data_IF_914341984007
#
_entry.id   IF_914341984007
#
_cell.length_a   1.000
_cell.length_b   1.000
_cell.length_c   1.000
_cell.angle_alpha   90.00
_cell.angle_beta   90.00
_cell.angle_gamma   90.00
#
_symmetry.space_group_name_H-M   'P 1'
#
loop_
_entity.id
_entity.type
_entity.pdbx_description
1 polymer ?
#
# COMPACT_ATOMS: atom_id res chain seq x y z
N UNK A 1 20.75 23.07 10.71
CA UNK A 1 18.93 23.19 10.90
C UNK A 1 18.33 23.15 10.14
N UNK A 2 17.99 24.07 9.56
CA UNK A 2 16.96 23.93 7.75
C UNK A 2 17.08 22.54 7.45
N UNK A 3 17.71 21.72 6.78
CA UNK A 3 17.49 20.63 6.11
C UNK A 3 16.86 19.93 7.69
N UNK A 4 17.22 19.75 8.59
CA UNK A 4 16.08 18.67 9.71
C UNK A 4 14.84 19.27 9.55
N UNK A 5 14.53 20.40 9.79
CA UNK A 5 13.20 21.02 9.38
C UNK A 5 12.41 20.82 8.36
N UNK A 6 12.80 21.14 6.99
CA UNK A 6 12.58 20.47 6.07
C UNK A 6 12.15 18.74 5.64
N UNK A 7 13.29 18.25 6.10
CA UNK A 7 13.24 16.63 6.06
C UNK A 7 11.61 16.36 7.30
N UNK A 8 11.64 16.88 8.00
CA UNK A 8 10.30 16.40 9.18
C UNK A 8 9.23 16.79 8.40
N UNK A 9 9.18 17.69 8.28
CA UNK A 9 7.40 18.60 7.47
C UNK A 9 7.46 17.95 5.94
N UNK A 10 8.38 17.42 5.54
CA UNK A 10 8.22 16.72 4.59
C UNK A 10 7.41 14.74 4.79
N UNK A 11 8.22 14.48 6.01
CA UNK A 11 7.83 13.02 6.83
C UNK A 11 6.90 12.73 7.42
N UNK A 12 6.17 14.06 7.78
CA UNK A 12 4.64 14.13 8.15
C UNK A 12 3.84 14.67 6.98
N UNK A 13 3.83 15.44 6.16
CA UNK A 13 3.31 15.90 4.86
C UNK A 13 3.13 14.90 3.99
N UNK A 14 4.06 14.41 3.56
CA UNK A 14 4.13 12.98 2.67
C UNK A 14 3.49 11.39 3.56
N UNK A 15 3.55 11.19 5.09
CA UNK A 15 2.58 10.44 5.96
C UNK A 15 1.15 10.48 5.17
N UNK A 16 0.49 11.63 5.76
CA UNK A 16 -0.88 12.55 5.63
C UNK A 16 -1.16 12.05 4.08
N UNK A 17 -0.28 12.49 3.23
CA UNK A 17 -0.66 12.09 1.63
C UNK A 17 -0.62 10.70 1.54
N UNK A 18 0.05 9.80 1.83
CA UNK A 18 0.23 8.76 1.58
C UNK A 18 -0.94 8.26 2.47
N UNK A 19 -1.76 8.62 3.64
CA UNK A 19 -2.83 8.32 4.18
C UNK A 19 -3.94 8.55 3.19
N UNK A 20 -4.42 9.46 2.52
CA UNK A 20 -5.58 10.74 1.59
C UNK A 20 -5.08 10.06 0.90
N UNK A 21 -4.14 9.88 -0.23
CA UNK A 21 -3.81 9.75 -1.63
C UNK A 21 -4.41 10.27 -2.39
N UNK A 22 -5.14 11.52 -2.15
CA UNK A 22 -5.82 12.64 -3.22
C UNK A 22 -5.07 13.90 -2.84
N UNK A 23 -4.83 15.14 -3.70
CA UNK A 23 -4.54 16.59 -3.71
C UNK A 23 -5.60 16.92 -2.72
N UNK A 24 -7.26 16.81 -2.72
CA UNK A 24 -8.05 17.64 -2.18
C UNK A 24 -9.34 16.76 -2.04
N UNK A 25 -9.61 16.74 -0.87
CA UNK A 25 -10.46 15.68 -0.33
C UNK A 25 -11.86 16.69 0.34
N UNK A 26 -13.07 16.86 -0.10
CA UNK A 26 -14.26 17.54 0.39
C UNK A 26 -14.32 17.27 1.99
N UNK A 27 -14.42 16.15 2.26
CA UNK A 27 -14.78 15.65 3.34
C UNK A 27 -13.75 16.09 4.64
N UNK A 28 -12.60 15.98 4.31
CA UNK A 28 -11.67 16.54 4.78
C UNK A 28 -10.98 18.43 5.27
N UNK A 29 -12.67 18.96 5.28
CA UNK A 29 -12.70 20.27 5.18
C UNK A 29 -13.86 21.08 6.49
N UNK A 30 -12.73 21.59 7.27
CA UNK A 30 -12.85 21.56 8.94
C UNK A 30 -13.30 23.53 9.07
N UNK A 31 -14.32 23.63 9.29
CA UNK A 31 -14.96 25.17 9.42
C UNK A 31 -14.01 25.80 7.80
N UNK A 32 -14.36 25.41 6.37
CA UNK A 32 -14.42 25.87 5.66
C UNK A 32 -12.36 25.74 4.97
N UNK A 33 -11.75 25.29 5.54
CA UNK A 33 -10.53 25.02 5.55
C UNK A 33 -10.23 23.61 5.33
N UNK A 34 -9.60 23.00 3.94
CA UNK A 34 -9.25 21.98 3.70
C UNK A 34 -8.25 22.21 4.41
N UNK A 35 -8.24 20.66 4.71
CA UNK A 35 -7.03 20.43 5.12
C UNK A 35 -5.79 19.45 4.39
N UNK A 36 -6.34 18.89 3.85
CA UNK A 36 -5.96 17.87 2.84
C UNK A 36 -5.07 18.64 1.57
N UNK A 37 -5.57 20.32 1.17
CA UNK A 37 -5.48 21.23 0.50
C UNK A 37 -3.62 21.63 1.24
N UNK A 38 -3.82 22.00 2.96
CA UNK A 38 -2.66 22.44 3.42
C UNK A 38 -1.64 21.36 3.44
N UNK A 39 -1.70 20.14 4.16
CA UNK A 39 -1.08 18.80 3.65
C UNK A 39 -0.48 18.90 2.46
N UNK A 40 -1.04 19.21 1.11
CA UNK A 40 -0.43 18.88 -0.24
C UNK A 40 0.61 20.11 -0.55
N UNK A 41 0.10 21.27 0.07
CA UNK A 41 0.90 22.75 0.25
C UNK A 41 2.22 22.22 1.09
N UNK A 42 2.24 21.89 2.15
CA UNK A 42 3.60 21.44 3.17
C UNK A 42 4.40 20.16 2.33
N UNK A 43 3.41 19.60 2.05
CA UNK A 43 4.19 17.99 1.04
C UNK A 43 4.89 18.95 -0.31
N UNK A 44 4.45 19.33 -0.83
CA UNK A 44 4.96 20.18 -2.53
C UNK A 44 6.17 20.98 -2.11
N UNK A 45 5.55 21.91 -1.19
CA UNK A 45 6.91 22.83 -0.95
C UNK A 45 8.83 21.81 -0.50
N UNK A 46 7.97 20.77 0.21
CA UNK A 46 9.45 20.40 1.54
C UNK A 46 9.50 19.45 0.62
N UNK A 47 9.26 18.62 -0.30
CA UNK A 47 9.36 17.63 -1.39
C UNK A 47 10.25 18.37 -2.55
N UNK A 48 9.87 19.28 -3.33
CA UNK A 48 10.68 20.41 -3.71
C UNK A 48 11.63 20.46 -3.48
N UNK A 49 12.03 21.06 -2.59
CA UNK A 49 13.11 21.92 -1.83
C UNK A 49 13.72 20.53 -1.92
N UNK A 50 13.84 18.86 -1.43
CA UNK A 50 14.62 18.26 -0.85
C UNK A 50 15.18 17.34 -2.51
N UNK A 51 14.14 17.63 -3.65
CA UNK A 51 14.35 17.07 -4.82
C UNK A 51 15.55 18.27 -5.27
N UNK A 52 15.06 19.65 -5.30
CA UNK A 52 16.08 20.43 -6.05
C UNK A 52 18.32 20.25 -5.24
N UNK A 53 17.31 20.20 -3.76
CA UNK A 53 18.89 20.40 -2.82
C UNK A 53 19.85 18.77 -2.96
N UNK A 54 19.50 17.96 -3.79
CA UNK A 54 20.51 16.67 -4.14
C UNK A 54 20.66 16.86 -5.39
N UNK A 55 21.96 16.89 -5.19
CA UNK A 55 23.25 17.44 -6.62
C UNK A 55 23.78 15.98 -7.20
N UNK A 56 23.79 15.11 -6.44
CA UNK A 56 24.63 13.82 -7.15
C UNK A 56 24.20 12.60 -7.04
N UNK A 57 23.73 11.72 -7.73
CA UNK A 57 22.82 10.63 -8.23
C UNK A 57 23.75 9.94 -8.53
N UNK A 58 23.72 8.79 -8.18
CA UNK A 58 24.80 7.51 -8.27
C UNK A 58 23.43 6.38 -9.20
N UNK A 59 23.73 6.53 -10.12
CA UNK A 59 22.84 5.19 -10.96
C UNK A 59 23.39 3.92 -10.63
N UNK A 60 22.57 2.89 -10.04
CA UNK A 60 22.49 1.70 -10.28
C UNK A 60 22.01 1.17 -10.86
N UNK A 61 21.89 -0.70 -10.88
CA UNK A 61 21.23 -1.29 -12.19
C UNK A 61 20.03 -0.86 -11.93
N UNK A 62 19.52 -1.48 -10.49
CA UNK A 62 17.97 -1.34 -10.06
C UNK A 62 17.27 -0.10 -9.71
N UNK A 63 17.98 1.29 -9.80
CA UNK A 63 17.69 2.72 -9.72
C UNK A 63 17.31 3.17 -11.12
N UNK A 64 17.82 2.74 -11.98
CA UNK A 64 18.16 3.06 -13.60
C UNK A 64 16.72 1.99 -13.97
N UNK A 65 16.48 0.49 -14.14
CA UNK A 65 15.31 -0.02 -14.46
C UNK A 65 13.89 0.47 -13.41
N UNK A 66 14.34 0.99 -12.56
CA UNK A 66 13.25 1.66 -11.26
C UNK A 66 12.76 3.30 -11.86
N UNK A 67 13.57 4.15 -12.64
CA UNK A 67 13.65 5.42 -12.70
C UNK A 67 12.79 4.76 -14.41
N UNK A 68 13.31 3.91 -15.29
CA UNK A 68 12.57 3.88 -15.90
C UNK A 68 11.48 3.18 -16.22
N UNK A 69 11.14 2.41 -15.44
CA UNK A 69 9.47 2.32 -15.69
C UNK A 69 8.86 3.46 -15.01
N UNK A 70 8.95 4.15 -14.30
CA UNK A 70 8.15 5.54 -14.10
C UNK A 70 8.00 6.13 -15.14
N UNK A 71 9.52 6.61 -16.46
CA UNK A 71 9.23 7.33 -17.38
C UNK A 71 8.42 7.46 -18.67
N UNK A 72 8.34 5.73 -18.65
CA UNK A 72 7.86 4.61 -19.76
C UNK A 72 6.41 4.91 -19.03
N UNK A 73 6.06 4.65 -18.13
CA UNK A 73 4.61 4.72 -17.67
C UNK A 73 3.97 6.19 -17.72
N UNK A 74 4.54 7.17 -17.12
CA UNK A 74 4.27 8.88 -17.81
C UNK A 74 3.79 8.64 -19.34
N UNK A 75 4.85 8.23 -20.30
CA UNK A 75 5.16 8.55 -21.64
C UNK A 75 3.99 7.81 -22.25
N UNK A 76 4.31 6.25 -22.20
CA UNK A 76 3.13 5.77 -22.60
C UNK A 76 1.68 5.83 -22.22
N UNK A 77 1.18 6.51 -20.64
CA UNK A 77 -0.21 7.01 -20.59
C UNK A 77 -0.35 7.74 -21.24
N UNK A 78 0.42 9.33 -21.45
CA UNK A 78 -0.04 10.33 -22.49
C UNK A 78 -0.24 9.71 -23.94
N UNK A 79 1.04 8.68 -24.33
CA UNK A 79 -0.12 8.16 -25.83
C UNK A 79 -0.93 7.48 -25.78
N UNK A 80 -1.15 6.68 -24.82
CA UNK A 80 -2.44 6.26 -24.92
C UNK A 80 -3.79 6.87 -24.64
N UNK A 81 -3.81 8.09 -24.11
CA UNK A 81 -4.87 8.91 -24.21
C UNK A 81 -5.16 9.76 -25.21
N UNK A 82 -4.46 10.37 -25.84
CA UNK A 82 -4.11 10.50 -27.55
C UNK A 82 -5.05 9.15 -28.42
N UNK A 83 -5.25 7.92 -28.19
CA UNK A 83 -5.72 7.37 -28.97
C UNK A 83 -7.22 7.00 -28.83
N UNK A 84 -7.56 6.93 -26.98
CA UNK A 84 -8.07 6.00 -26.52
C UNK A 84 -9.00 7.08 -25.24
N UNK A 85 -8.75 8.60 -24.99
CA UNK A 85 -9.03 9.79 -24.20
C UNK A 85 -9.22 9.61 -23.23
N UNK A 86 -8.86 10.51 -22.72
CA UNK A 86 -8.56 10.61 -21.03
C UNK A 86 -10.40 10.35 -20.53
N UNK A 87 -10.38 9.90 -19.11
CA UNK A 87 -11.67 10.29 -18.51
C UNK A 87 -10.90 10.64 -17.24
N UNK A 88 -11.86 11.36 -16.50
CA UNK A 88 -11.78 12.52 -15.05
C UNK A 88 -10.99 11.02 -14.05
N UNK A 89 -11.81 10.24 -13.69
CA UNK A 89 -10.85 9.33 -13.21
C UNK A 89 -9.49 8.84 -13.41
N UNK A 90 -9.50 8.68 -14.58
CA UNK A 90 -7.65 8.29 -15.02
C UNK A 90 -6.68 9.55 -14.79
N UNK A 91 -7.78 10.69 -15.11
CA UNK A 91 -6.57 12.20 -15.12
C UNK A 91 -6.43 12.25 -13.61
N UNK A 92 -7.28 11.87 -12.28
CA UNK A 92 -7.50 11.88 -11.16
C UNK A 92 -6.08 11.29 -10.32
N UNK A 93 -6.37 9.59 -11.15
CA UNK A 93 -5.11 8.89 -11.05
C UNK A 93 -4.13 9.14 -11.46
N UNK A 94 -3.43 9.30 -12.85
CA UNK A 94 -2.18 10.07 -13.13
C UNK A 94 -1.68 11.45 -12.46
N UNK A 95 -2.74 12.08 -11.86
CA UNK A 95 -2.51 13.30 -11.05
C UNK A 95 -1.73 12.68 -9.99
N UNK A 96 -2.65 12.16 -9.32
CA UNK A 96 -1.92 11.64 -7.71
C UNK A 96 -0.45 10.63 -7.94
N UNK A 97 -1.15 10.14 -9.01
CA UNK A 97 0.59 9.17 -9.26
C UNK A 97 1.59 9.97 -9.44
N UNK A 98 1.33 10.65 -10.25
CA UNK A 98 2.52 11.69 -10.55
C UNK A 98 3.22 12.67 -9.76
N UNK A 99 2.11 13.05 -8.99
CA UNK A 99 2.45 14.15 -8.18
C UNK A 99 2.93 14.00 -6.59
N UNK A 100 2.04 12.59 -6.53
CA UNK A 100 2.41 12.04 -5.14
C UNK A 100 3.33 10.57 -4.92
N UNK A 101 3.22 10.09 -5.93
CA UNK A 101 4.07 8.65 -5.99
C UNK A 101 5.31 8.96 -6.46
N UNK A 102 5.43 9.37 -7.26
CA UNK A 102 6.64 9.47 -8.35
C UNK A 102 7.83 10.44 -7.19
N UNK A 103 7.19 11.61 -6.76
CA UNK A 103 8.30 12.16 -6.06
C UNK A 103 8.40 11.59 -4.83
N UNK A 104 8.27 10.95 -3.90
CA UNK A 104 7.75 10.34 -3.11
C UNK A 104 8.72 8.96 -3.10
N UNK A 105 8.87 8.37 -3.86
CA UNK A 105 9.39 7.76 -4.47
C UNK A 105 11.26 7.78 -4.85
N UNK A 106 11.35 9.12 -5.50
CA UNK A 106 12.74 9.97 -5.73
C UNK A 106 13.17 10.22 -4.48
N UNK A 107 12.43 10.45 -3.49
CA UNK A 107 13.01 11.25 -2.17
C UNK A 107 13.20 9.74 -0.96
N UNK A 108 12.20 8.84 -1.28
CA UNK A 108 12.96 7.57 -0.75
C UNK A 108 14.35 6.66 -1.39
N UNK A 109 14.17 7.16 -2.20
CA UNK A 109 15.94 6.66 -2.35
C UNK A 109 16.80 7.24 -2.68
N UNK A 110 16.94 8.56 -2.74
CA UNK A 110 17.93 9.29 -3.05
C UNK A 110 18.19 10.52 -1.52
N UNK A 111 17.13 10.53 -1.15
CA UNK A 111 17.46 11.91 0.31
C UNK A 111 17.39 11.09 1.29
N UNK A 112 16.58 9.97 2.15
CA UNK A 112 16.80 9.59 2.83
C UNK A 112 17.40 8.53 3.76
N UNK A 113 17.87 8.83 4.87
CA UNK A 113 18.41 8.03 4.94
C UNK A 113 18.00 7.30 6.09
N UNK A 114 18.72 6.04 6.82
CA UNK A 114 18.06 4.60 7.52
C UNK A 114 17.64 5.71 8.91
N UNK A 115 17.96 6.66 9.45
CA UNK A 115 17.13 7.09 10.77
C UNK A 115 16.43 7.79 10.37
N UNK A 116 15.76 8.51 8.68
CA UNK A 116 14.67 9.03 8.55
C UNK A 116 13.83 8.40 8.00
N UNK A 117 14.25 6.91 7.14
CA UNK A 117 12.93 6.11 7.40
C UNK A 117 12.47 5.34 8.71
N UNK A 118 13.60 4.72 9.28
CA UNK A 118 12.85 4.53 10.47
C UNK A 118 12.10 5.41 11.08
N UNK A 119 11.85 6.89 11.40
CA UNK A 119 11.19 7.62 11.45
C UNK A 119 9.93 7.87 10.84
N UNK A 120 10.44 7.53 9.69
CA UNK A 120 9.14 7.28 8.43
C UNK A 120 8.08 5.92 8.84
N UNK A 121 8.49 5.17 9.15
CA UNK A 121 7.59 4.12 9.81
C UNK A 121 6.83 4.53 10.71
N UNK A 122 7.62 4.78 11.76
CA UNK A 122 6.77 5.23 13.32
C UNK A 122 5.60 6.54 12.89
N UNK A 123 5.95 7.80 12.18
CA UNK A 123 4.81 8.31 11.74
C UNK A 123 4.16 7.72 10.57
N UNK A 124 4.14 6.85 10.17
CA UNK A 124 3.03 5.92 9.36
C UNK A 124 2.04 5.22 10.67
N UNK A 125 2.87 4.48 11.68
CA UNK A 125 2.07 3.97 12.54
C UNK A 125 1.15 4.88 13.70
N UNK A 126 1.92 5.99 13.32
CA UNK A 126 1.36 7.28 14.25
C UNK A 126 -0.29 7.57 13.63
N UNK A 127 -0.42 7.29 11.75
CA UNK A 127 -1.00 7.83 11.10
C UNK A 127 -2.21 6.74 11.16
N UNK A 128 -1.78 5.31 11.40
CA UNK A 128 -2.51 4.10 11.66
C UNK A 128 -3.04 4.14 12.90
N UNK A 129 -2.87 4.43 14.15
CA UNK A 129 -3.05 5.05 15.26
C UNK A 129 -4.27 5.96 15.08
N UNK A 130 -4.14 7.11 14.65
CA UNK A 130 -5.26 8.09 14.53
C UNK A 130 -6.04 7.31 13.46
N UNK A 131 -6.12 6.83 12.72
CA UNK A 131 -7.26 5.94 11.51
C UNK A 131 -8.15 4.74 13.11
N UNK A 132 -7.23 3.94 13.26
CA UNK A 132 -7.97 3.02 14.27
C UNK A 132 -8.97 4.25 15.18
N UNK A 133 -8.19 5.38 15.92
CA UNK A 133 -9.10 6.41 16.56
C UNK A 133 -10.58 6.38 16.25
N UNK A 134 -10.40 7.19 14.83
CA UNK A 134 -11.29 7.37 14.37
C UNK A 134 -12.65 6.26 14.08
N UNK A 135 -11.62 5.05 13.61
CA UNK A 135 -12.40 3.55 13.20
C UNK A 135 -13.18 3.64 14.63
N UNK A 136 -12.42 3.76 15.84
CA UNK A 136 -12.91 3.44 17.38
C UNK A 136 -14.69 4.02 17.45
N UNK A 137 -14.09 4.89 17.06
CA UNK A 137 -15.31 6.18 17.58
C UNK A 137 -16.61 6.10 16.52
N UNK A 138 -16.31 5.41 15.14
CA UNK A 138 -17.03 5.35 14.23
C UNK A 138 -17.94 3.89 14.44
N UNK A 139 -17.43 3.39 15.69
CA UNK A 139 -18.20 1.55 16.05
C UNK A 139 -19.32 1.77 16.18
N UNK A 140 -20.28 2.64 16.45
CA UNK A 140 -21.74 2.59 16.78
C UNK A 140 -22.36 3.22 15.81
N UNK A 141 -22.33 3.44 14.87
CA UNK A 141 -22.29 3.81 13.52
C UNK A 141 -22.45 2.27 12.43
N UNK A 142 -22.26 1.76 12.99
CA UNK A 142 -21.18 0.48 11.78
C UNK A 142 -22.19 0.08 11.19
N UNK A 143 -23.96 -0.25 11.98
CA UNK A 143 -24.85 -0.59 11.43
C UNK A 143 -26.02 0.03 9.85
N UNK A 144 -25.15 1.35 10.17
CA UNK A 144 -25.68 2.29 9.24
C UNK A 144 -24.89 2.34 7.91
N UNK A 145 -23.75 2.15 7.78
CA UNK A 145 -23.10 1.75 6.52
C UNK A 145 -23.21 0.70 6.09
N UNK A 146 -23.17 0.76 4.66
CA UNK A 146 -23.54 -0.50 3.45
C UNK A 146 -22.96 -1.49 3.65
N UNK A 147 -23.86 -2.41 4.35
CA UNK A 147 -22.76 -3.86 4.29
C UNK A 147 -21.74 -3.62 6.19
N UNK A 148 -22.08 -3.12 6.92
CA UNK A 148 -22.04 -3.35 8.15
C UNK A 148 -20.16 -2.98 8.18
N UNK A 149 -19.21 -2.36 7.36
CA UNK A 149 -18.38 -2.52 7.38
C UNK A 149 -17.30 -1.08 7.60
N UNK A 150 -16.20 -1.34 8.81
CA UNK A 150 -15.63 -0.29 9.20
C UNK A 150 -15.22 0.30 7.93
N UNK A 151 -15.06 1.95 7.91
CA UNK A 151 -13.99 2.76 7.10
C UNK A 151 -13.82 3.96 7.85
N UNK A 152 -12.96 4.59 7.37
CA UNK A 152 -11.98 5.93 7.96
C UNK A 152 -11.78 7.12 6.79
N UNK A 153 -12.10 8.41 7.17
CA UNK A 153 -11.71 9.06 6.22
C UNK A 153 -12.45 9.32 4.93
N UNK A 154 -13.30 8.54 4.91
CA UNK A 154 -13.97 8.07 3.57
C UNK A 154 -12.94 7.05 2.56
N UNK A 155 -12.01 6.35 3.02
CA UNK A 155 -11.25 5.36 2.66
C UNK A 155 -12.03 3.79 2.61
N UNK A 156 -12.24 3.32 2.05
CA UNK A 156 -12.99 1.77 1.64
C UNK A 156 -11.77 0.92 2.48
N UNK A 157 -13.39 -0.15 3.27
CA UNK A 157 -12.63 -1.16 4.64
C UNK A 157 -11.38 -1.41 4.24
N UNK A 158 -10.88 -2.03 3.27
CA UNK A 158 -9.80 -2.74 2.66
C UNK A 158 -8.57 -2.04 2.56
N UNK A 159 -8.60 -0.73 2.99
CA UNK A 159 -7.45 0.73 2.22
C UNK A 159 -7.15 0.18 4.29
N UNK A 160 -8.81 0.78 5.07
CA UNK A 160 -8.34 0.69 6.13
C UNK A 160 -7.95 -0.37 7.10
N UNK A 161 -8.06 -1.73 7.05
CA UNK A 161 -7.75 -2.60 7.64
C UNK A 161 -5.93 -3.06 6.77
N UNK A 162 -5.76 -2.50 5.81
CA UNK A 162 -4.44 -2.55 5.46
C UNK A 162 -3.14 -1.92 5.94
N UNK A 163 -3.92 -0.58 6.61
CA UNK A 163 -2.84 0.43 7.50
C UNK A 163 -3.10 -0.23 9.05
N UNK A 164 -3.66 -0.84 9.61
CA UNK A 164 -4.19 -1.75 10.58
C UNK A 164 -2.78 -3.01 10.82
N UNK A 165 -3.22 -3.77 9.61
CA UNK A 165 -2.22 -4.61 10.13
C UNK A 165 -0.44 -3.89 8.95
N UNK A 166 -0.17 -3.05 8.30
CA UNK A 166 0.63 -2.70 8.47
C UNK A 166 1.14 -1.80 9.65
N UNK A 167 0.44 -1.26 10.47
CA UNK A 167 1.19 -0.89 11.87
C UNK A 167 1.65 -2.75 13.03
N UNK A 168 1.06 -3.35 12.72
CA UNK A 168 0.86 -4.60 13.56
C UNK A 168 2.75 -4.79 12.83
N UNK A 169 2.88 -4.89 11.59
CA UNK A 169 3.95 -5.08 11.06
C UNK A 169 5.11 -4.79 11.86
N UNK A 170 4.74 -3.13 11.41
CA UNK A 170 6.12 -2.34 12.05
C UNK A 170 6.38 -2.71 13.61
N UNK A 171 5.42 -2.79 14.15
CA UNK A 171 5.02 -2.61 15.90
C UNK A 171 6.17 -4.50 16.13
N UNK A 172 6.09 -5.22 15.53
CA UNK A 172 6.55 -6.48 15.22
C UNK A 172 7.80 -6.62 14.81
N UNK A 173 7.99 -6.26 13.58
CA UNK A 173 9.62 -6.17 13.12
C UNK A 173 10.19 -5.16 13.08
N UNK A 174 9.78 -3.73 13.55
CA UNK A 174 10.72 -2.99 14.14
C UNK A 174 11.26 -2.99 15.56
N UNK A 175 12.72 -3.04 15.68
CA UNK A 175 13.53 -3.54 17.14
C UNK A 175 13.23 -1.96 17.63
N UNK A 176 12.83 -1.05 17.58
CA UNK A 176 12.99 0.18 18.95
C UNK A 176 12.70 -0.03 20.34
N UNK A 177 13.68 0.93 21.33
CA UNK A 177 13.58 0.75 22.68
C UNK A 177 12.03 0.40 22.95
N UNK A 178 10.91 1.21 22.57
CA UNK A 178 9.57 1.43 22.44
C UNK A 178 8.44 0.86 22.01
N UNK A 179 9.04 -0.26 21.08
CA UNK A 179 8.29 -1.20 20.08
C UNK A 179 7.33 -2.21 21.10
N UNK A 180 8.59 -2.68 22.65
CA UNK A 180 7.71 -3.66 23.69
C UNK A 180 6.61 -3.08 24.36
N UNK A 181 6.95 -1.65 24.08
CA UNK A 181 4.97 -1.33 24.84
C UNK A 181 3.83 -1.03 24.23
N UNK A 182 3.90 -1.04 22.62
CA UNK A 182 3.15 -0.94 21.58
C UNK A 182 2.62 -2.33 21.27
N UNK A 183 3.26 -3.38 22.11
CA UNK A 183 2.80 -4.35 21.81
C UNK A 183 1.47 -4.62 22.16
N UNK A 184 0.71 -3.97 23.59
CA UNK A 184 -0.65 -3.55 23.83
C UNK A 184 -1.80 -3.13 22.54
N UNK A 185 -1.23 -2.30 21.87
CA UNK A 185 -1.91 -2.03 20.48
C UNK A 185 -2.30 -3.02 19.29
N UNK A 186 -1.50 -4.23 19.56
CA UNK A 186 -1.47 -4.96 18.51
C UNK A 186 -2.69 -5.98 18.68
N UNK A 187 -3.81 -6.52 19.39
CA UNK A 187 -5.15 -7.11 19.49
C UNK A 187 -5.75 -5.91 19.03
N UNK A 188 -6.16 -4.79 18.96
CA UNK A 188 -6.81 -3.50 18.94
C UNK A 188 -6.18 -3.20 17.72
N UNK A 189 -4.90 -3.14 16.65
CA UNK A 189 -5.00 -3.31 15.28
C UNK A 189 -5.67 -4.28 14.76
N UNK A 190 -5.17 -5.26 15.27
CA UNK A 190 -5.95 -7.01 14.57
C UNK A 190 -7.75 -7.03 14.71
N UNK A 191 -7.98 -6.51 15.90
CA UNK A 191 -9.41 -6.60 16.09
C UNK A 191 -10.33 -5.54 14.84
N UNK A 192 -9.86 -4.44 15.40
CA UNK A 192 -9.80 -3.25 13.82
C UNK A 192 -10.13 -3.98 12.39
N UNK A 193 -9.03 -4.49 12.03
CA UNK A 193 -9.12 -5.31 10.55
C UNK A 193 -9.78 -6.09 10.89
N UNK A 194 -10.01 -7.05 11.71
CA UNK A 194 -11.31 -8.06 11.43
C UNK A 194 -12.70 -7.47 11.19
N UNK A 195 -13.40 -6.34 11.81
CA UNK A 195 -13.86 -5.36 11.98
C UNK A 195 -14.46 -4.66 10.57
N UNK A 196 -13.25 -4.68 9.93
CA UNK A 196 -13.22 -4.14 8.58
C UNK A 196 -13.87 -4.84 7.65
N UNK A 197 -13.65 -6.31 7.77
CA UNK A 197 -14.67 -7.30 7.47
C UNK A 197 -13.79 -7.36 5.75
N UNK A 198 -12.31 -7.05 5.86
CA UNK A 198 -11.43 -7.35 4.44
C UNK A 198 -10.72 -8.07 4.33
N UNK A 199 -10.99 -9.72 3.98
CA UNK A 199 -10.16 -10.49 3.65
C UNK A 199 -8.57 -10.52 2.85
N UNK A 200 -8.12 -9.78 2.16
CA UNK A 200 -7.16 -9.47 1.44
C UNK A 200 -6.12 -9.04 2.24
N UNK A 201 -6.50 -7.76 3.07
CA UNK A 201 -4.92 -7.56 3.82
C UNK A 201 -4.90 -8.98 4.99
N UNK A 202 -5.68 -9.50 5.83
CA UNK A 202 -5.67 -10.90 6.89
C UNK A 202 -4.67 -11.46 6.03
N UNK A 203 -5.30 -12.17 4.55
CA UNK A 203 -4.77 -13.41 4.15
C UNK A 203 -3.36 -12.89 3.63
N UNK A 204 -2.96 -11.35 3.31
CA UNK A 204 -1.69 -11.36 3.18
C UNK A 204 -0.94 -11.58 4.33
N UNK A 205 -1.08 -11.07 5.30
CA UNK A 205 -0.65 -10.94 6.81
C UNK A 205 -0.01 -12.37 6.90
N UNK A 206 -1.09 -13.42 6.86
CA UNK A 206 -1.08 -14.26 7.49
C UNK A 206 0.11 -15.03 6.47
N UNK A 207 -0.14 -15.00 5.11
CA UNK A 207 1.35 -15.23 4.24
C UNK A 207 2.58 -14.90 3.96
N UNK A 208 2.03 -13.51 4.72
CA UNK A 208 3.51 -12.99 5.38
C UNK A 208 4.32 -13.54 6.97
N UNK A 209 3.66 -13.88 7.61
CA UNK A 209 4.12 -14.60 9.27
C UNK A 209 4.20 -16.26 8.13
N UNK A 210 3.78 -16.66 7.59
CA UNK A 210 4.08 -18.05 7.30
C UNK A 210 5.50 -18.33 6.09
N UNK A 211 5.76 -17.32 5.57
CA UNK A 211 7.03 -16.60 4.87
C UNK A 211 7.92 -16.93 5.69
N UNK A 212 7.63 -15.97 6.48
CA UNK A 212 8.75 -15.22 7.70
C UNK A 212 8.87 -16.48 8.48
N UNK A 213 7.97 -17.26 9.30
CA UNK A 213 8.17 -18.80 9.72
C UNK A 213 9.12 -19.74 9.02
N UNK A 214 8.44 -20.01 7.94
CA UNK A 214 9.64 -20.86 6.93
C UNK A 214 11.12 -20.52 6.87
N UNK A 215 11.12 -19.57 6.81
CA UNK A 215 12.67 -19.21 6.96
C UNK A 215 13.49 -18.83 8.14
N UNK A 216 12.39 -18.41 9.47
CA UNK A 216 12.95 -18.15 10.71
C UNK A 216 12.68 -19.35 11.96
N UNK A 217 12.57 -20.34 11.54
CA UNK A 217 11.67 -21.42 12.32
C UNK A 217 11.98 -21.52 14.13
N UNK A 218 13.68 -21.44 13.83
CA UNK A 218 13.79 -21.21 15.56
C UNK A 218 13.68 -20.54 16.95
N UNK A 219 13.79 -19.27 16.03
CA UNK A 219 13.58 -17.97 16.40
C UNK A 219 12.47 -17.21 17.40
N UNK A 220 11.96 -17.10 16.20
CA UNK A 220 10.63 -16.56 16.83
C UNK A 220 9.21 -17.24 17.04
N UNK A 221 8.95 -18.39 17.15
CA UNK A 221 7.81 -19.28 17.48
C UNK A 221 6.97 -19.18 18.32
N UNK A 222 7.51 -18.72 19.47
CA UNK A 222 6.77 -18.04 20.43
C UNK A 222 5.73 -17.03 20.05
N UNK A 223 6.77 -16.00 19.54
CA UNK A 223 5.77 -14.53 18.82
C UNK A 223 4.64 -15.11 17.77
N UNK A 224 4.80 -16.05 17.28
CA UNK A 224 4.22 -16.28 16.33
C UNK A 224 2.76 -16.79 17.07
N UNK A 225 3.17 -18.39 17.76
CA UNK A 225 1.68 -18.65 18.52
C UNK A 225 1.12 -17.49 19.54
N UNK A 226 1.75 -16.47 19.97
CA UNK A 226 1.09 -15.64 20.78
C UNK A 226 0.39 -14.73 19.77
N UNK A 227 1.12 -14.25 18.50
CA UNK A 227 0.11 -13.59 18.31
C UNK A 227 -1.28 -14.34 16.74
N UNK A 228 -0.95 -15.74 16.71
CA UNK A 228 -1.57 -16.68 16.01
C UNK A 228 -2.81 -16.96 17.48
N UNK A 229 -2.68 -17.00 19.05
CA UNK A 229 -3.58 -16.63 20.09
C UNK A 229 -4.63 -15.77 20.30
N UNK A 230 -3.86 -14.53 19.81
CA UNK A 230 -4.19 -13.06 20.12
C UNK A 230 -5.32 -13.00 18.87
N UNK A 231 -5.28 -12.97 17.49
CA UNK A 231 -5.94 -13.26 16.51
C UNK A 231 -7.22 -14.24 16.78
N UNK A 232 -7.06 -15.25 17.23
CA UNK A 232 -7.75 -16.46 17.42
C UNK A 232 -8.99 -15.90 18.75
N UNK A 233 -8.28 -15.11 19.89
CA UNK A 233 -9.04 -14.82 20.92
C UNK A 233 -9.98 -13.11 20.58
N UNK A 234 -9.32 -12.65 19.43
CA UNK A 234 -10.42 -11.52 18.92
C UNK A 234 -11.55 -12.10 18.05
N UNK A 235 -11.06 -13.13 17.50
CA UNK A 235 -12.41 -13.67 16.36
C UNK A 235 -13.24 -14.63 17.71
N UNK A 236 -13.11 -14.89 18.81
CA UNK A 236 -13.48 -15.99 19.62
C UNK A 236 -15.04 -14.94 20.30
N UNK A 237 -14.33 -13.57 20.96
CA UNK A 237 -14.91 -12.18 21.54
C UNK A 237 -16.41 -11.92 20.92
N UNK A 238 -16.04 -11.86 18.81
CA UNK A 238 -16.78 -11.72 18.07
C UNK A 238 -17.72 -12.94 18.00
N UNK A 239 -17.37 -13.77 18.36
CA UNK A 239 -18.54 -15.26 17.69
C UNK A 239 -19.65 -15.69 18.75
N UNK A 240 -19.00 -14.93 20.15
CA UNK A 240 -19.70 -15.98 21.35
C UNK A 240 -21.19 -14.61 21.77
N UNK A 241 -21.19 -13.60 21.10
CA UNK A 241 -22.41 -12.83 21.31
C UNK A 241 -23.23 -13.30 20.33
N UNK A 242 -23.83 -14.80 20.02
CA UNK A 242 -24.72 -15.13 19.58
C UNK A 242 -26.20 -14.50 19.37
N UNK A 243 -26.85 -13.65 20.82
CA UNK A 243 -27.78 -13.23 21.55
C UNK A 243 -27.94 -11.44 20.75
N UNK A 244 -27.00 -10.69 20.47
CA UNK A 244 -27.18 -9.69 19.74
C UNK A 244 -26.91 -10.08 17.82
N UNK A 245 -27.93 -8.71 17.34
CA UNK A 245 -26.92 -8.65 15.86
C UNK A 245 -26.06 -7.37 15.79
N UNK A 246 -24.73 -8.34 16.76
CA UNK A 246 -23.69 -7.56 16.73
C UNK A 246 -23.00 -7.10 15.56
N UNK A 247 -23.00 -5.29 16.05
CA UNK A 247 -21.93 -4.70 14.89
C UNK A 247 -20.53 -5.56 14.04
N UNK A 248 -19.90 -6.58 14.92
CA UNK A 248 -19.08 -7.31 14.56
C UNK A 248 -19.55 -8.77 13.66
N UNK A 249 -20.52 -9.15 13.75
CA UNK A 249 -21.01 -10.22 13.34
C UNK A 249 -20.99 -10.69 11.98
N UNK A 250 -21.54 -9.66 11.30
CA UNK A 250 -22.03 -9.35 9.67
C UNK A 250 -20.67 -8.89 9.05
N UNK A 251 -19.60 -8.59 9.31
CA UNK A 251 -18.71 -8.21 9.05
C UNK A 251 -17.07 -9.64 9.38
N UNK A 252 -17.70 -10.03 10.42
CA UNK A 252 -16.76 -11.24 10.52
C UNK A 252 -17.59 -12.54 9.57
N UNK A 253 -18.71 -12.46 9.60
CA UNK A 253 -19.25 -13.61 8.43
C UNK A 253 -18.67 -13.18 7.49
N UNK A 254 -18.68 -12.56 6.71
CA UNK A 254 -17.76 -12.28 5.68
C UNK A 254 -16.51 -12.28 5.19
N UNK A 255 -16.16 -12.53 6.62
CA UNK A 255 -14.64 -13.10 6.17
C UNK A 255 -14.28 -14.42 5.61
N UNK A 256 -16.05 -15.13 6.38
CA UNK A 256 -15.47 -16.82 5.66
C UNK A 256 -17.02 -17.14 4.74
N UNK A 257 -17.60 -16.18 3.97
CA UNK A 257 -18.49 -16.90 3.48
C UNK A 257 -18.10 -15.97 1.76
N UNK A 258 -17.72 -17.35 0.83
CA UNK A 258 -17.10 -16.92 -0.33
C UNK A 258 -17.93 -16.94 -1.15
N UNK A 259 -19.02 -16.80 -1.37
CA UNK A 259 -20.26 -17.12 -3.14
C UNK A 259 -20.77 -15.89 -3.88
N UNK A 260 -20.67 -14.25 -3.36
CA UNK A 260 -21.02 -13.44 -4.20
C UNK A 260 -19.46 -12.67 -4.60
N UNK A 261 -18.44 -12.51 -3.80
CA UNK A 261 -17.58 -12.03 -4.57
C UNK A 261 -16.46 -12.42 -5.56
N UNK A 262 -16.58 -13.88 -5.52
CA UNK A 262 -15.92 -14.41 -6.41
C UNK A 262 -15.99 -14.59 -7.69
N UNK A 263 -17.60 -14.32 -7.99
CA UNK A 263 -17.71 -14.07 -9.42
C UNK A 263 -17.36 -12.81 -10.01
N UNK A 264 -17.30 -11.25 -9.68
CA UNK A 264 -16.88 -10.11 -10.22
C UNK A 264 -15.46 -10.25 -10.15
N UNK A 265 -14.41 -11.44 -9.84
CA UNK A 265 -13.23 -10.89 -9.40
C UNK A 265 -12.84 -12.11 -10.71
N UNK A 266 -13.40 -13.25 -11.33
CA UNK A 266 -13.26 -13.86 -12.13
C UNK A 266 -13.67 -13.24 -13.60
N UNK A 267 -14.51 -12.85 -13.43
CA UNK A 267 -15.35 -11.67 -14.73
C UNK A 267 -14.17 -10.49 -14.66
N UNK A 268 -13.38 -9.82 -13.85
CA UNK A 268 -12.71 -8.83 -14.25
C UNK A 268 -10.92 -9.44 -14.66
N UNK A 269 -10.98 -10.54 -14.09
CA UNK A 269 -9.72 -11.52 -14.51
C UNK A 269 -9.56 -11.77 -16.28
N UNK A 270 -10.96 -12.26 -16.78
CA UNK A 270 -11.58 -12.72 -17.73
C UNK A 270 -11.04 -11.77 -18.67
N UNK A 271 -12.09 -10.48 -18.97
CA UNK A 271 -11.80 -9.08 -19.07
C UNK A 271 -10.68 -8.75 -19.41
N UNK A 272 -9.22 -8.80 -18.60
CA UNK A 272 -8.27 -8.18 -18.87
C UNK A 272 -7.55 -9.22 -19.53
N UNK A 273 -7.87 -10.36 -19.30
CA UNK A 273 -7.12 -11.73 -20.38
C UNK A 273 -7.24 -10.81 -22.24
N UNK A 274 -8.46 -10.96 -22.04
CA UNK A 274 -9.80 -10.92 -23.73
C UNK A 274 -9.08 -9.29 -23.74
N UNK A 275 -8.34 -8.24 -22.67
CA UNK A 275 -8.01 -6.97 -23.78
C UNK A 275 -6.53 -6.78 -24.18
N UNK A 276 -5.88 -7.52 -23.53
CA UNK A 276 -4.66 -7.66 -23.89
C UNK A 276 -4.28 -7.84 -25.49
N UNK A 277 -5.17 -9.13 -25.73
CA UNK A 277 -4.31 -8.64 -27.50
C UNK A 277 -5.13 -7.80 -28.77
N UNK A 278 -6.30 -7.21 -27.70
CA UNK A 278 -6.77 -5.86 -28.25
C UNK A 278 -5.83 -4.72 -28.24
N UNK A 279 -5.43 -4.63 -27.45
CA UNK A 279 -4.34 -3.35 -26.95
C UNK A 279 -3.45 -3.94 -25.94
N UNK A 280 -2.28 -4.16 -26.68
CA UNK A 280 -1.35 -4.75 -26.01
C UNK A 280 -0.33 -3.95 -25.27
N UNK A 281 -0.33 -2.65 -25.90
CA UNK A 281 0.53 -1.28 -25.40
C UNK A 281 -0.54 -0.58 -24.74
N UNK A 282 -1.71 -1.06 -24.28
CA UNK A 282 -2.42 -0.62 -23.17
C UNK A 282 -3.30 0.45 -23.72
N UNK A 283 -4.70 0.92 -22.82
CA UNK A 283 -5.47 1.87 -23.38
C UNK A 283 -5.51 3.10 -22.17
N UNK A 284 -4.38 3.31 -21.58
CA UNK A 284 -4.71 4.34 -20.74
C UNK A 284 -4.96 4.20 -19.36
N UNK A 285 -4.08 5.08 -18.43
CA UNK A 285 -4.74 4.82 -16.99
C UNK A 285 -6.23 5.45 -17.06
N UNK A 286 -7.14 4.28 -16.23
CA UNK A 286 -8.37 4.58 -15.65
C UNK A 286 -9.00 4.30 -17.46
N UNK A 287 -9.02 3.77 -18.29
CA UNK A 287 -9.77 3.68 -18.79
C UNK A 287 -9.76 1.81 -19.32
N UNK A 288 -9.21 1.06 -17.85
CA UNK A 288 -9.94 -0.57 -18.08
C UNK A 288 -11.28 -0.70 -18.45
N UNK A 289 -11.97 -0.02 -17.78
CA UNK A 289 -14.12 -0.21 -17.58
C UNK A 289 -14.10 -0.16 -18.63
N UNK A 290 -14.05 1.17 -19.04
CA UNK A 290 -14.43 1.49 -20.45
C UNK A 290 -14.38 0.85 -21.85
N UNK A 291 -12.96 0.31 -21.76
CA UNK A 291 -12.95 -0.76 -23.15
C UNK A 291 -12.57 -1.99 -22.95
N UNK A 292 -12.82 -2.76 -21.58
CA UNK A 292 -13.23 -3.67 -21.55
C UNK A 292 -14.82 -4.15 -21.32
N UNK A 293 -15.48 -3.20 -21.05
CA UNK A 293 -17.07 -3.37 -21.48
C UNK A 293 -17.53 -3.17 -22.58
N UNK A 294 -16.73 -3.01 -23.70
CA UNK A 294 -16.83 -3.00 -24.88
C UNK A 294 -17.30 -4.48 -25.84
N UNK A 295 -16.62 -5.51 -25.03
CA UNK A 295 -17.11 -7.20 -25.18
C UNK A 295 -17.44 -7.92 -24.37
N UNK A 296 -18.19 -7.11 -23.09
CA UNK A 296 -18.55 -7.92 -22.42
C UNK A 296 -20.62 -7.49 -22.18
N UNK A 297 -21.34 -8.54 -21.79
CA UNK A 297 -22.77 -7.89 -21.47
C UNK A 297 -23.08 -7.35 -20.04
N UNK A 298 -22.25 -7.12 -19.19
CA UNK A 298 -22.33 -6.68 -18.40
C UNK A 298 -21.43 -5.67 -18.09
N UNK A 299 -22.20 -4.00 -17.81
CA UNK A 299 -21.14 -2.77 -17.51
C UNK A 299 -20.70 -2.63 -16.16
N UNK A 300 -19.73 -2.65 -16.06
CA UNK A 300 -18.99 -2.27 -14.87
C UNK A 300 -18.83 -0.72 -14.81
N UNK A 301 -18.78 -0.01 -13.63
CA UNK A 301 -18.69 1.42 -14.14
C UNK A 301 -17.47 1.82 -14.53
N UNK A 302 -17.29 2.94 -15.08
CA UNK A 302 -15.90 3.55 -15.29
C UNK A 302 -14.79 3.89 -14.37
N UNK A 303 -15.01 4.13 -13.15
CA UNK A 303 -14.26 3.91 -11.84
C UNK A 303 -13.62 2.50 -11.66
N UNK A 304 -14.14 1.47 -12.37
CA UNK A 304 -13.57 0.51 -12.22
C UNK A 304 -12.32 -0.42 -12.42
N UNK A 305 -11.40 -1.37 -11.97
CA UNK A 305 -10.02 -1.47 -12.60
C UNK A 305 -10.04 -2.97 -12.73
N UNK A 306 -8.78 -3.69 -12.98
CA UNK A 306 -8.45 -5.16 -12.95
C UNK A 306 -8.83 -5.91 -11.69
N UNK A 307 -8.31 -4.82 -10.23
CA UNK A 307 -7.86 -5.25 -9.08
C UNK A 307 -7.16 -6.49 -8.79
N UNK A 308 -5.68 -6.16 -9.47
CA UNK A 308 -4.48 -7.07 -9.47
C UNK A 308 -3.48 -6.03 -10.20
N UNK A 309 -2.48 -5.40 -9.88
CA UNK A 309 -1.36 -4.80 -10.70
C UNK A 309 -0.90 -5.59 -11.60
N UNK A 310 -1.03 -6.60 -11.93
CA UNK A 310 -0.05 -7.14 -12.94
C UNK A 310 -1.18 -6.71 -14.11
N UNK A 311 -2.44 -6.86 -14.20
CA UNK A 311 -3.18 -7.13 -15.11
C UNK A 311 -3.75 -5.49 -15.37
N UNK A 312 -3.63 -4.52 -14.41
CA UNK A 312 -3.55 -3.32 -14.33
C UNK A 312 -2.64 -2.75 -15.39
N UNK A 313 -0.69 -2.96 -14.83
CA UNK A 313 0.14 -2.09 -15.73
C UNK A 313 0.10 -2.97 -17.20
N UNK A 314 -1.02 -3.92 -17.40
CA UNK A 314 -0.40 -4.22 -18.95
C UNK A 314 -1.43 -4.40 -19.54
N UNK A 315 -3.00 -3.80 -18.96
CA UNK A 315 -4.22 -3.32 -19.70
C UNK A 315 -4.07 -1.62 -19.80
N UNK A 316 -3.81 -1.21 -18.51
CA UNK A 316 -3.50 0.32 -18.96
C UNK A 316 -2.58 1.48 -18.96
N UNK A 317 -0.97 0.01 -19.08
CA UNK A 317 0.39 0.92 -19.43
C UNK A 317 0.69 -0.05 -20.44
N UNK A 318 0.40 -1.21 -20.88
CA UNK A 318 1.03 -2.03 -21.53
C UNK A 318 1.87 -3.36 -21.97
N UNK A 319 2.67 -4.25 -22.34
CA UNK A 319 3.51 -5.16 -21.80
C UNK A 319 4.82 -4.27 -21.79
N UNK A 320 5.27 -3.45 -22.46
CA UNK A 320 6.53 -2.70 -22.17
C UNK A 320 6.50 -2.54 -20.45
N UNK A 321 5.80 -2.04 -19.72
CA UNK A 321 5.60 -0.91 -18.49
C UNK A 321 5.95 -2.37 -17.66
N UNK A 322 5.22 -3.30 -17.60
CA UNK A 322 4.03 -4.57 -16.83
C UNK A 322 6.07 -5.49 -17.03
N UNK A 323 6.52 -5.67 -18.42
CA UNK A 323 7.93 -6.38 -17.92
C UNK A 323 9.00 -5.48 -17.52
N UNK A 324 9.34 -4.18 -17.21
CA UNK A 324 10.26 -3.63 -16.32
C UNK A 324 9.74 -3.29 -15.04
N UNK A 325 8.69 -3.79 -14.70
CA UNK A 325 8.28 -4.15 -13.17
C UNK A 325 8.36 -5.52 -13.21
N UNK A 326 8.01 -6.28 -13.97
CA UNK A 326 8.64 -7.68 -13.46
C UNK A 326 10.19 -7.79 -13.30
N UNK A 327 10.82 -7.49 -14.22
CA UNK A 327 12.52 -6.92 -14.10
C UNK A 327 12.80 -6.12 -13.02
N UNK A 328 12.07 -5.24 -12.36
CA UNK A 328 12.58 -4.51 -11.08
C UNK A 328 12.39 -5.47 -10.47
N UNK A 329 10.98 -6.30 -10.13
CA UNK A 329 10.74 -7.44 -8.71
C UNK A 329 12.23 -8.35 -9.13
N UNK A 330 12.12 -9.00 -10.36
CA UNK A 330 13.08 -9.56 -10.62
C UNK A 330 14.90 -9.28 -9.92
N UNK A 331 15.34 -8.41 -10.21
CA UNK A 331 16.47 -7.60 -9.87
C UNK A 331 16.79 -7.08 -8.45
N UNK A 332 15.49 -6.81 -8.32
CA UNK A 332 15.17 -6.65 -6.56
C UNK A 332 15.06 -7.89 -6.15
N UNK A 333 14.75 -9.03 -6.19
CA UNK A 333 14.53 -10.08 -5.50
C UNK A 333 15.50 -11.09 -5.49
N UNK A 334 16.24 -11.10 -6.94
CA UNK A 334 17.05 -12.20 -7.79
C UNK A 334 18.24 -13.09 -7.07
N UNK A 335 18.84 -12.36 -5.80
CA UNK A 335 19.53 -13.61 -4.79
C UNK A 335 20.24 -12.72 -3.25
N UNK A 336 19.56 -11.45 -3.06
CA UNK A 336 19.47 -10.78 -1.62
C UNK A 336 18.60 -11.23 -0.77
N UNK A 337 17.82 -11.84 -1.34
CA UNK A 337 16.73 -12.82 -0.75
C UNK A 337 17.06 -14.07 0.57
N UNK A 338 18.23 -14.35 0.15
CA UNK A 338 18.35 -15.65 1.02
C UNK A 338 19.08 -15.90 2.12
N UNK A 339 20.26 -14.62 2.05
CA UNK A 339 21.37 -14.27 2.81
C UNK A 339 20.87 -13.09 3.77
N UNK A 340 19.69 -12.05 3.92
CA UNK A 340 19.48 -10.81 4.65
C UNK A 340 18.00 -11.35 5.80
N UNK A 341 17.54 -12.20 5.38
CA UNK A 341 16.35 -12.77 6.39
C UNK A 341 17.41 -13.44 7.58
N UNK A 342 17.94 -14.00 7.76
CA UNK A 342 18.49 -14.26 9.32
C UNK A 342 19.41 -14.10 9.66
N UNK A 343 20.73 -12.70 9.58
CA UNK A 343 21.45 -11.70 10.23
C UNK A 343 20.74 -10.53 11.04
N UNK A 344 20.38 -10.89 12.25
CA UNK A 344 19.50 -9.91 13.07
C UNK A 344 19.79 -8.42 12.98
N UNK A 345 21.20 -7.88 12.73
CA UNK A 345 22.22 -7.19 12.37
C UNK A 345 21.41 -5.70 11.35
N UNK A 346 20.47 -6.59 10.55
CA UNK A 346 20.11 -5.90 9.41
C UNK A 346 18.28 -5.73 9.25
N UNK A 347 18.26 -5.24 10.61
CA UNK A 347 16.58 -4.91 10.96
C UNK A 347 15.52 -4.05 9.78
N UNK A 348 16.22 -2.90 9.85
CA UNK A 348 15.95 -1.60 8.73
C UNK A 348 15.62 -2.68 7.56
N UNK A 349 16.18 -2.92 6.59
CA UNK A 349 16.15 -3.78 5.23
C UNK A 349 15.08 -4.76 5.17
N UNK A 350 14.91 -5.42 6.17
CA UNK A 350 14.26 -6.63 6.23
C UNK A 350 12.84 -5.93 6.95
N UNK A 351 12.97 -4.81 7.30
CA UNK A 351 11.20 -4.54 7.92
C UNK A 351 10.91 -3.66 6.68
N UNK A 352 11.73 -2.87 5.83
CA UNK A 352 10.75 -2.38 4.41
C UNK A 352 10.80 -3.77 3.48
N UNK A 353 11.17 -4.54 3.32
CA UNK A 353 11.28 -5.87 2.43
C UNK A 353 9.46 -6.37 2.89
N UNK A 354 9.66 -6.82 4.17
CA UNK A 354 8.45 -7.58 4.75
C UNK A 354 7.11 -6.57 4.44
N UNK A 355 7.18 -5.11 4.80
CA UNK A 355 6.25 -4.50 4.84
C UNK A 355 5.58 -4.08 3.01
N UNK A 356 6.86 -4.10 2.13
CA UNK A 356 6.93 -4.46 0.40
C UNK A 356 6.36 -5.71 0.51
N UNK A 357 6.43 -6.64 0.99
CA UNK A 357 5.89 -8.05 0.46
C UNK A 357 4.57 -7.94 0.60
N UNK A 358 3.85 -7.56 1.90
CA UNK A 358 2.99 -7.26 2.31
C UNK A 358 1.86 -6.86 1.52
N UNK A 359 2.36 -5.40 1.07
CA UNK A 359 1.74 -4.67 0.16
C UNK A 359 1.59 -5.15 -1.30
N UNK A 360 2.71 -5.63 -1.96
CA UNK A 360 2.59 -6.46 -2.86
C UNK A 360 1.44 -7.46 -3.33
N UNK A 361 1.46 -8.59 -2.17
CA UNK A 361 0.58 -9.48 -2.40
C UNK A 361 -0.73 -8.97 -2.09
N UNK A 362 -1.15 -7.82 -1.25
CA UNK A 362 -2.72 -6.85 -1.51
C UNK A 362 -2.69 -6.28 -2.79
N UNK A 363 -1.58 -5.85 -3.59
CA UNK A 363 -1.90 -5.50 -4.78
C UNK A 363 -2.25 -6.46 -5.89
N UNK A 364 -2.05 -7.24 -5.43
CA UNK A 364 -2.45 -8.90 -6.71
C UNK A 364 -4.26 -8.68 -6.42
N UNK A 365 -4.44 -8.68 -5.12
CA UNK A 365 -6.19 -9.17 -5.20
C UNK A 365 -7.05 -7.39 -5.34
N UNK A 366 -6.37 -6.80 -4.80
CA UNK A 366 -7.48 -5.39 -4.76
C UNK A 366 -6.14 -3.98 -4.58
N UNK A 367 -7.30 -2.88 -4.86
CA UNK A 367 -6.55 -1.21 -5.03
C UNK A 367 -6.08 -1.22 -6.53
N UNK A 368 -5.98 0.15 -6.63
CA UNK A 368 -5.63 0.47 -7.91
C UNK A 368 -4.05 0.77 -7.82
N UNK A 369 -3.70 1.53 -9.12
CA UNK A 369 -2.08 2.07 -8.87
C UNK A 369 -2.07 2.63 -7.70
N UNK A 370 -2.56 3.87 -7.04
CA UNK A 370 -2.85 4.84 -6.36
C UNK A 370 -3.18 4.68 -4.89
N UNK A 371 -3.85 3.70 -5.08
CA UNK A 371 -4.32 3.10 -4.08
C UNK A 371 -3.00 1.97 -3.50
N UNK A 372 -2.35 1.45 -4.43
CA UNK A 372 -1.11 0.78 -4.34
C UNK A 372 0.32 1.57 -3.96
N UNK A 373 -0.19 2.70 -3.49
CA UNK A 373 1.06 3.91 -3.84
C UNK A 373 2.81 3.43 -2.06
N UNK A 374 1.65 3.07 -1.24
CA UNK A 374 2.52 2.55 -0.25
C UNK A 374 3.08 1.18 -0.29
N UNK A 375 2.46 0.52 -1.43
CA UNK A 375 3.35 -0.39 -1.72
C UNK A 375 4.87 -0.09 -3.19
N UNK A 376 4.32 0.85 -3.61
CA UNK A 376 5.85 1.67 -4.55
C UNK A 376 6.69 2.19 -3.68
N UNK A 377 6.48 2.89 -2.46
CA UNK A 377 7.26 3.61 -1.53
C UNK A 377 7.56 2.80 -0.53
N UNK A 378 7.56 1.49 0.28
CA UNK A 378 8.11 0.33 0.38
C UNK A 378 9.14 -0.51 -0.25
N UNK A 379 8.87 -0.12 -1.70
CA UNK A 379 9.74 -0.68 -2.60
C UNK A 379 10.99 -0.28 -2.67
N UNK A 380 10.64 1.30 -2.59
CA UNK A 380 11.69 2.60 -3.13
C UNK A 380 12.69 2.72 -1.42
N UNK A 381 11.81 2.30 -0.57
CA UNK A 381 12.57 2.57 0.74
C UNK A 381 13.69 1.06 1.30
N UNK A 382 13.56 -0.01 0.36
CA UNK A 382 13.76 -1.60 0.46
C UNK A 382 15.17 -1.19 -0.13
N UNK A 383 14.95 -0.82 -1.97
CA UNK A 383 15.84 -0.42 -2.57
C UNK A 383 17.29 0.24 -2.02
N UNK A 384 16.58 1.25 -1.60
CA UNK A 384 17.73 2.71 -0.78
C UNK A 384 18.22 1.66 0.27
N UNK A 385 17.62 0.92 1.11
CA UNK A 385 18.13 0.04 2.01
C UNK A 385 19.21 -0.60 1.59
N UNK A 386 19.05 -1.27 0.27
CA UNK A 386 19.37 -2.62 0.10
C UNK A 386 20.93 -2.36 -0.53
N UNK A 387 20.90 -0.95 -1.37
CA UNK A 387 22.52 -0.39 -2.30
C UNK A 387 22.97 0.59 -0.90
N UNK A 388 22.11 0.71 0.15
CA UNK A 388 23.65 0.84 1.33
C UNK A 388 24.05 -0.19 1.37
N UNK A 389 23.62 -1.11 2.28
CA UNK A 389 24.48 -1.97 2.48
C UNK A 389 25.35 -2.92 1.69
N UNK A 390 24.99 -3.17 0.38
CA UNK A 390 26.30 -3.45 -0.34
C UNK A 390 27.30 -2.41 -0.47
N UNK A 391 27.06 -0.97 -0.45
CA UNK A 391 27.94 -0.26 -0.37
C UNK A 391 28.84 -0.23 1.07
N UNK A 392 28.86 -0.71 1.68
CA UNK A 392 28.61 -1.29 3.58
C UNK A 392 29.85 -2.62 3.59
N UNK A 393 29.43 -3.74 2.34
CA UNK A 393 30.06 -4.77 2.24
C UNK A 393 30.93 -5.16 1.10
N UNK A 394 31.55 -4.13 0.15
CA UNK A 394 32.05 -4.00 -0.62
C UNK A 394 33.18 -2.88 -0.19
N UNK A 395 33.17 -2.10 0.68
CA UNK A 395 33.91 -1.52 1.26
C UNK A 395 35.21 -2.26 2.82
#
# INVERSE_FOLDING_TARGET
MLDFIIKNIYLFSAAGMLSIGHLYDERLAIYNINITLIISIFYFISALLLILKNKTMTISVSKFIFYLFFILLVIINLINWMIFGANDYGIDKFIFFSLIIIPSCYIAIEVLNQQDINKFLWILVGVSTMLLLLGLFNLEDISSFEGGRITAMGGGPIVFSRWMIFAVLVILFNKNKYSKYLYLLIPLFLFMSFTAGSRGPLYAFVIILCLYFLFSFRKNFIKVVVISFLGFTSITTLSLTENDKGVGSQSTSRIFNTSIEAYARVDRIRRSIKLIPKAPFGVGIGNWAQESNKFSDHQHEDTQYAHNIFFELINESGIVVLLLFVILLITILDSSLFLLFFQENYCSVRITFILFSYLLINALVSGDIVDNRLMFIMLALFMSERLSLQKISNA
#
